data_IF_172482572012
#
_entry.id   IF_172482572012
#
_cell.length_a   1.000
_cell.length_b   1.000
_cell.length_c   1.000
_cell.angle_alpha   90.00
_cell.angle_beta   90.00
_cell.angle_gamma   90.00
#
_symmetry.space_group_name_H-M   'P 1'
#
loop_
_entity.id
_entity.type
_entity.pdbx_description
1 polymer ?
#
# COMPACT_ATOMS: atom_id res chain seq x y z
N UNK A 1 8.07 37.31 19.46
CA UNK A 1 8.84 36.21 18.37
C UNK A 1 8.13 35.23 18.66
N UNK A 2 7.41 34.49 18.04
CA UNK A 2 7.00 32.95 17.77
C UNK A 2 8.07 32.27 17.99
N UNK A 3 8.40 31.31 18.20
CA UNK A 3 8.95 29.50 17.94
C UNK A 3 8.33 29.01 18.98
N UNK A 4 7.32 28.51 18.77
CA UNK A 4 6.69 27.37 19.63
C UNK A 4 6.17 25.92 18.78
N UNK A 5 6.53 25.26 18.05
CA UNK A 5 6.19 23.98 17.42
C UNK A 5 6.59 22.64 18.59
N UNK A 6 5.95 22.35 19.04
CA UNK A 6 5.74 21.39 19.93
C UNK A 6 4.50 20.17 19.67
N UNK A 7 4.54 19.79 18.08
CA UNK A 7 3.67 18.42 17.55
C UNK A 7 4.78 18.70 16.41
N UNK A 8 5.42 17.63 16.38
CA UNK A 8 5.56 16.08 15.81
C UNK A 8 6.31 15.00 15.65
N UNK A 9 7.29 15.51 16.84
CA UNK A 9 8.63 14.30 17.47
C UNK A 9 8.19 13.27 18.27
N UNK A 10 6.80 12.68 17.75
CA UNK A 10 6.51 11.67 18.52
C UNK A 10 5.99 10.23 17.90
N UNK A 11 6.46 10.15 16.96
CA UNK A 11 6.80 8.55 16.31
C UNK A 11 8.23 7.98 16.81
N UNK A 12 8.31 7.62 17.99
CA UNK A 12 9.41 6.83 18.24
C UNK A 12 9.37 5.53 17.78
N UNK A 13 10.05 5.21 16.68
CA UNK A 13 10.67 4.21 15.75
C UNK A 13 10.55 2.75 16.80
N UNK A 14 10.19 2.75 17.96
CA UNK A 14 11.01 0.63 18.19
C UNK A 14 9.53 0.13 17.92
N UNK A 15 8.65 0.07 18.16
CA UNK A 15 7.30 -1.04 17.83
C UNK A 15 6.39 -0.48 16.83
N UNK A 16 6.80 -0.17 15.30
CA UNK A 16 6.08 -0.06 14.13
C UNK A 16 5.87 -1.68 13.94
N UNK A 17 4.96 -1.99 13.96
CA UNK A 17 4.53 -3.80 13.11
C UNK A 17 5.01 -3.50 11.84
N UNK A 18 6.26 -4.73 11.82
CA UNK A 18 6.77 -4.41 10.34
C UNK A 18 6.01 -5.05 9.30
N UNK A 19 5.15 -5.54 8.96
CA UNK A 19 3.84 -5.23 8.06
C UNK A 19 3.86 -3.64 7.37
N UNK A 20 3.60 -2.94 8.78
CA UNK A 20 3.17 -1.64 8.60
C UNK A 20 4.24 -1.19 7.84
N UNK A 21 5.68 -0.77 8.47
CA UNK A 21 6.92 -0.54 7.68
C UNK A 21 6.75 -1.30 5.67
N UNK A 22 7.08 -1.92 5.82
CA UNK A 22 7.07 -3.07 4.42
C UNK A 22 5.52 -2.40 3.50
N UNK A 23 4.35 -2.62 4.09
CA UNK A 23 3.30 -1.78 3.30
C UNK A 23 3.48 -0.41 3.13
N UNK A 24 4.15 0.59 3.78
CA UNK A 24 4.55 1.87 3.24
C UNK A 24 5.68 2.04 2.27
N UNK A 25 6.46 1.28 2.36
CA UNK A 25 7.58 1.12 1.53
C UNK A 25 7.14 0.82 0.04
N UNK A 26 6.08 -0.56 0.14
CA UNK A 26 5.15 -0.76 -1.08
C UNK A 26 3.93 0.48 -1.38
N UNK A 27 3.40 1.23 -0.87
CA UNK A 27 2.86 2.03 -1.09
C UNK A 27 3.59 3.43 -1.82
N UNK A 28 4.39 3.80 -1.32
CA UNK A 28 5.49 5.29 -1.89
C UNK A 28 6.38 4.35 -2.96
N UNK A 29 6.86 2.97 -3.37
CA UNK A 29 7.18 2.59 -4.68
C UNK A 29 5.53 2.93 -5.62
N UNK A 30 4.56 2.43 -5.11
CA UNK A 30 3.83 1.99 -6.29
C UNK A 30 3.28 3.37 -6.67
N UNK A 31 3.44 4.23 -5.80
CA UNK A 31 3.37 5.94 -6.35
C UNK A 31 4.08 6.28 -7.63
N UNK A 32 5.20 5.75 -7.59
CA UNK A 32 6.22 5.91 -8.68
C UNK A 32 6.59 5.06 -9.72
N UNK A 33 5.95 3.88 -9.19
CA UNK A 33 5.24 2.69 -10.45
C UNK A 33 4.18 3.80 -11.45
N UNK A 34 3.31 3.87 -10.86
CA UNK A 34 2.20 4.37 -11.56
C UNK A 34 2.26 5.44 -12.13
N UNK A 35 2.94 6.35 -12.00
CA UNK A 35 3.67 8.11 -12.90
C UNK A 35 3.75 7.66 -13.98
N UNK A 36 4.45 6.46 -14.78
CA UNK A 36 5.10 5.60 -15.72
C UNK A 36 4.03 5.21 -16.67
N UNK A 37 2.56 5.38 -16.39
CA UNK A 37 1.20 4.63 -16.73
C UNK A 37 0.95 5.40 -18.08
N UNK A 38 0.64 4.97 -19.14
CA UNK A 38 -0.16 5.28 -20.16
C UNK A 38 -1.83 6.68 -19.91
N UNK A 39 -1.45 7.77 -20.08
CA UNK A 39 -2.49 7.94 -19.57
C UNK A 39 -3.86 7.74 -19.75
N UNK A 40 -4.71 6.72 -20.66
CA UNK A 40 -5.42 6.08 -20.72
C UNK A 40 -6.20 5.51 -19.57
N UNK A 41 -5.10 4.47 -19.16
CA UNK A 41 -4.63 3.31 -18.16
C UNK A 41 -4.15 3.78 -16.62
N UNK A 42 -4.18 5.14 -16.75
CA UNK A 42 -3.33 5.88 -14.98
C UNK A 42 -4.58 6.09 -14.34
N UNK A 43 -5.99 6.88 -14.98
CA UNK A 43 -7.08 7.17 -14.50
C UNK A 43 -8.29 6.22 -14.20
N UNK A 44 -7.94 4.68 -14.54
CA UNK A 44 -8.46 3.57 -14.36
C UNK A 44 -8.09 2.55 -13.59
N UNK A 45 -6.97 2.31 -13.63
CA UNK A 45 -5.88 0.81 -13.31
C UNK A 45 -5.04 1.62 -11.85
N UNK A 46 -4.56 2.98 -12.38
CA UNK A 46 -3.48 3.76 -11.21
C UNK A 46 -4.38 3.75 -10.17
N UNK A 47 -5.39 4.82 -10.28
CA UNK A 47 -6.14 5.40 -9.11
C UNK A 47 -6.86 4.72 -8.46
N UNK A 48 -7.26 3.24 -9.20
CA UNK A 48 -8.03 1.83 -8.12
C UNK A 48 -7.16 1.47 -7.33
N UNK A 49 -5.77 1.30 -8.10
CA UNK A 49 -4.90 0.60 -7.26
C UNK A 49 -4.14 1.37 -5.72
N UNK A 50 -3.69 2.20 -6.35
CA UNK A 50 -3.47 3.68 -5.03
C UNK A 50 -4.80 3.56 -3.63
N UNK A 51 -5.73 3.64 -4.03
CA UNK A 51 -7.13 3.62 -3.07
C UNK A 51 -6.79 2.78 -2.86
N UNK A 52 -6.91 1.18 -3.08
CA UNK A 52 -7.04 0.07 -2.13
C UNK A 52 -5.63 -0.25 -1.76
N UNK A 53 -4.54 0.49 -1.67
CA UNK A 53 -2.96 0.58 -0.93
C UNK A 53 -3.34 0.97 0.20
N UNK A 54 -3.88 2.63 -0.08
CA UNK A 54 -4.50 3.35 1.21
C UNK A 54 -5.41 3.05 1.99
N UNK A 55 -6.45 2.48 1.39
CA UNK A 55 -7.32 1.63 2.29
C UNK A 55 -6.61 0.40 3.38
N UNK A 56 -5.55 -0.48 2.40
CA UNK A 56 -4.44 -1.31 3.52
C UNK A 56 -4.25 -0.64 4.74
N UNK A 57 -3.27 0.51 4.30
CA UNK A 57 -2.92 1.48 5.22
C UNK A 57 -3.52 1.86 6.56
N UNK A 58 -5.06 2.68 6.22
CA UNK A 58 -6.10 3.19 7.07
C UNK A 58 -6.43 1.54 7.73
N UNK A 59 -6.67 0.40 7.35
CA UNK A 59 -6.87 -0.62 7.85
C UNK A 59 -6.06 -1.45 8.91
N UNK A 60 -4.71 -0.93 8.20
CA UNK A 60 -3.78 -1.61 9.22
C UNK A 60 -3.14 -0.46 10.25
N UNK A 61 -3.75 0.53 9.84
CA UNK A 61 -3.57 2.05 11.51
C UNK A 61 -5.26 1.28 12.25
N UNK A 62 -6.24 1.00 12.08
CA UNK A 62 -7.17 0.64 12.41
C UNK A 62 -6.87 -0.51 13.57
N UNK A 63 -6.28 -1.79 12.71
CA UNK A 63 -6.37 -2.55 13.25
C UNK A 63 -5.16 -2.52 14.32
N UNK A 64 -4.72 -1.86 14.74
CA UNK A 64 -3.70 -1.31 15.63
C UNK A 64 -4.30 -0.87 17.08
N UNK A 65 -4.92 -0.23 16.74
CA UNK A 65 -5.62 0.20 18.06
C UNK A 65 -7.51 -0.49 18.39
N UNK A 66 -7.71 -1.52 17.11
CA UNK A 66 -9.11 -2.16 17.42
C UNK A 66 -9.18 -3.28 18.35
N UNK A 67 -9.96 -3.41 19.31
CA UNK A 67 -10.06 -5.14 19.54
C UNK A 67 -10.57 -5.93 18.74
N UNK A 68 -11.33 -5.43 18.23
CA UNK A 68 -11.43 -6.57 17.07
C UNK A 68 -10.57 -6.82 15.73
N UNK A 69 -9.52 -7.09 15.81
CA UNK A 69 -8.16 -6.84 15.30
C UNK A 69 -8.80 -8.19 13.58
N UNK A 70 -8.90 -9.23 14.21
CA UNK A 70 -9.77 -10.61 12.84
C UNK A 70 -10.12 -10.15 11.61
N UNK A 71 -11.45 -8.75 11.75
CA UNK A 71 -12.44 -8.80 11.17
C UNK A 71 -11.71 -7.59 10.22
N UNK A 72 -11.12 -6.77 10.90
CA UNK A 72 -10.17 -5.76 9.91
C UNK A 72 -9.03 -6.27 9.49
N UNK A 73 -8.09 -7.31 9.80
CA UNK A 73 -7.54 -7.89 9.18
C UNK A 73 -7.84 -9.11 7.82
N UNK A 74 -8.79 -9.39 8.01
CA UNK A 74 -10.11 -10.28 7.18
C UNK A 74 -9.74 -9.18 5.77
N UNK A 75 -10.46 -7.61 5.55
CA UNK A 75 -10.66 -6.89 4.78
C UNK A 75 -8.99 -6.66 4.54
N UNK A 76 -8.32 -6.28 5.10
CA UNK A 76 -6.81 -6.20 4.63
C UNK A 76 -6.41 -7.42 3.52
N UNK A 77 -6.80 -8.68 3.89
CA UNK A 77 -6.04 -9.77 3.48
C UNK A 77 -7.05 -9.76 1.81
N UNK A 78 -8.27 -9.55 1.75
CA UNK A 78 -9.20 -9.09 0.78
C UNK A 78 -9.00 -7.79 -0.35
N UNK A 79 -8.09 -7.42 0.42
CA UNK A 79 -7.61 -6.18 -0.43
C UNK A 79 -6.41 -6.15 -0.81
N UNK A 80 -5.49 -6.98 -0.15
CA UNK A 80 -4.22 -7.51 -0.89
C UNK A 80 -4.68 -8.11 -2.36
N UNK A 81 -5.36 -9.35 -2.35
CA UNK A 81 -5.85 -9.78 -3.35
C UNK A 81 -6.61 -9.34 -4.65
N UNK A 82 -7.54 -8.08 -3.91
CA UNK A 82 -8.16 -7.43 -5.66
C UNK A 82 -6.85 -6.64 -5.87
N UNK A 83 -5.46 -6.32 -4.95
CA UNK A 83 -4.65 -5.68 -5.44
C UNK A 83 -3.77 -6.73 -6.44
N UNK A 84 -3.58 -7.99 -5.65
CA UNK A 84 -2.60 -8.74 -6.85
C UNK A 84 -3.31 -9.25 -8.26
N UNK A 85 -4.81 -9.19 -7.76
CA UNK A 85 -5.22 -9.38 -9.25
C UNK A 85 -5.34 -7.88 -10.59
N UNK A 86 -5.03 -6.21 -9.98
CA UNK A 86 -5.25 -5.60 -10.80
C UNK A 86 -3.90 -5.28 -11.07
N UNK A 87 -2.34 -5.27 -10.60
CA UNK A 87 -1.39 -5.75 -10.91
C UNK A 87 -1.06 -6.72 -12.06
N UNK A 88 -1.57 -7.63 -11.90
CA UNK A 88 -1.52 -8.75 -13.03
C UNK A 88 -2.34 -8.18 -13.89
N UNK A 89 -3.51 -7.85 -14.29
CA UNK A 89 -4.11 -7.63 -15.43
C UNK A 89 -2.78 -5.92 -15.80
N UNK A 90 -2.10 -5.13 -14.89
CA UNK A 90 -1.18 -4.11 -15.49
C UNK A 90 0.20 -4.52 -16.24
N UNK A 91 0.49 -6.25 -15.82
CA UNK A 91 1.57 -6.41 -16.56
C UNK A 91 0.87 -7.48 -17.54
N UNK A 92 -0.24 -8.42 -18.01
CA UNK A 92 -0.60 -8.40 -18.81
C UNK A 92 -1.24 -7.68 -20.23
N UNK A 93 -1.78 -6.22 -19.65
CA UNK A 93 -1.75 -5.40 -20.60
C UNK A 93 -0.25 -4.72 -21.01
N UNK A 94 0.55 -5.06 -20.80
CA UNK A 94 1.63 -4.53 -20.84
C UNK A 94 2.35 -2.87 -20.12
N UNK A 95 1.42 -2.65 -19.31
CA UNK A 95 1.65 -1.18 -18.62
C UNK A 95 2.37 -1.31 -17.76
N UNK A 96 2.33 -2.46 -16.44
CA UNK A 96 3.74 -2.46 -16.04
C UNK A 96 4.34 -3.60 -16.59
N UNK A 97 6.08 -2.86 -16.31
CA UNK A 97 6.89 -3.78 -16.62
C UNK A 97 7.03 -5.20 -16.23
N UNK A 98 7.94 -6.64 -16.61
CA UNK A 98 7.90 -7.45 -15.50
C UNK A 98 8.56 -7.30 -14.45
N UNK A 99 10.15 -6.47 -14.61
CA UNK A 99 10.71 -6.02 -13.17
C UNK A 99 9.58 -5.29 -11.92
N UNK A 100 8.86 -4.51 -12.36
CA UNK A 100 7.79 -3.65 -11.89
C UNK A 100 6.39 -4.78 -11.06
N UNK A 101 6.06 -5.93 -11.98
CA UNK A 101 5.14 -6.77 -11.29
C UNK A 101 5.63 -7.53 -10.73
N UNK A 102 7.07 -8.47 -10.76
CA UNK A 102 8.00 -9.53 -9.78
C UNK A 102 8.09 -8.41 -8.09
N UNK A 103 8.56 -6.88 -8.30
CA UNK A 103 9.08 -6.19 -7.51
C UNK A 103 7.39 -6.05 -6.47
N UNK A 104 6.06 -5.75 -7.19
CA UNK A 104 5.06 -5.76 -6.15
C UNK A 104 4.48 -7.44 -6.12
N UNK A 105 4.47 -8.15 -6.74
CA UNK A 105 4.12 -9.44 -6.42
C UNK A 105 5.06 -10.22 -5.31
N UNK A 106 6.42 -9.76 -4.86
CA UNK A 106 7.20 -9.97 -3.74
C UNK A 106 6.39 -9.15 -2.66
N UNK A 107 6.53 -7.91 -2.91
CA UNK A 107 6.35 -6.88 -1.51
C UNK A 107 4.25 -7.58 -1.20
N UNK A 108 3.89 -7.96 -2.03
CA UNK A 108 2.08 -8.12 -1.79
C UNK A 108 2.16 -9.71 -0.92
N UNK A 109 3.15 -10.49 -1.11
CA UNK A 109 3.17 -11.57 -0.95
C UNK A 109 3.65 -11.33 0.75
N UNK A 110 5.12 -10.66 0.80
CA UNK A 110 5.80 -10.44 1.99
C UNK A 110 4.80 -9.93 3.17
N UNK A 111 3.60 -9.15 2.71
CA UNK A 111 2.89 -8.04 3.73
C UNK A 111 1.47 -9.17 4.23
N UNK A 112 1.30 -10.43 2.76
CA UNK A 112 0.04 -11.70 3.15
C UNK A 112 0.37 -12.73 4.31
N UNK A 113 1.98 -12.81 4.35
CA UNK A 113 2.39 -13.84 5.07
C UNK A 113 2.45 -13.60 6.68
#
# INVERSE_FOLDING_TARGET
>A
MMDNNPKESQYKDRDELPIFIKWLDFVKWLLVATDNFPKKTRFTLADRQISIALQIVEDLVEARYSRNKSSILRRVNMNLEKLRVLIRICFETRVLPRKGYEQASYSINEVGK
#
